data_IF_505260213089
#
_entry.id   IF_505260213089
#
_cell.length_a   1.000
_cell.length_b   1.000
_cell.length_c   1.000
_cell.angle_alpha   90.00
_cell.angle_beta   90.00
_cell.angle_gamma   90.00
#
_symmetry.space_group_name_H-M   'P 1'
#
loop_
_entity.id
_entity.type
_entity.pdbx_description
1 polymer ?
#
# COMPACT_ATOMS: atom_id res chain seq x y z
N UNK A 1 -67.30 -48.76 11.00
CA UNK A 1 -66.36 -48.57 9.86
C UNK A 1 -67.07 -47.49 8.67
N UNK A 2 -67.50 -46.61 9.28
CA UNK A 2 -67.10 -44.89 9.19
C UNK A 2 -66.56 -44.95 7.74
N UNK A 3 -66.77 -44.06 7.41
CA UNK A 3 -67.50 -43.04 7.11
C UNK A 3 -67.67 -42.17 5.33
N UNK A 4 -69.17 -41.46 5.24
CA UNK A 4 -70.04 -40.32 4.97
C UNK A 4 -68.96 -39.20 4.30
N UNK A 5 -69.12 -38.95 3.31
CA UNK A 5 -69.88 -37.97 2.74
C UNK A 5 -69.69 -36.15 3.30
N UNK A 6 -69.71 -35.33 2.27
CA UNK A 6 -69.50 -34.04 2.14
C UNK A 6 -68.42 -33.12 2.39
N UNK A 7 -68.41 -31.49 1.60
CA UNK A 7 -67.78 -30.49 2.31
C UNK A 7 -66.49 -30.62 2.04
N UNK A 8 -66.27 -29.52 0.16
CA UNK A 8 -66.86 -28.23 0.03
C UNK A 8 -65.94 -26.82 1.08
N UNK A 9 -65.51 -26.20 0.02
CA UNK A 9 -64.94 -24.60 0.61
C UNK A 9 -63.91 -24.87 2.07
N UNK A 10 -62.95 -24.56 1.57
CA UNK A 10 -61.87 -23.34 2.33
C UNK A 10 -61.27 -22.61 1.20
N UNK A 11 -61.40 -21.79 0.47
CA UNK A 11 -61.08 -19.85 1.05
C UNK A 11 -59.56 -19.90 2.08
N UNK A 12 -58.48 -19.70 1.56
CA UNK A 12 -58.14 -18.32 1.79
C UNK A 12 -56.70 -17.95 0.92
N UNK A 13 -57.11 -17.22 -0.09
CA UNK A 13 -55.82 -17.11 -0.51
C UNK A 13 -55.03 -16.09 0.70
N UNK A 14 -53.86 -16.92 1.05
CA UNK A 14 -53.24 -16.22 2.13
C UNK A 14 -52.46 -14.95 0.92
N UNK A 15 -52.70 -13.79 1.18
CA UNK A 15 -51.95 -12.94 0.82
C UNK A 15 -50.36 -13.22 1.21
N UNK A 16 -49.11 -13.42 0.37
CA UNK A 16 -47.93 -13.56 0.56
C UNK A 16 -47.12 -12.00 0.77
N UNK A 17 -47.18 -12.00 2.11
CA UNK A 17 -46.66 -11.01 2.65
C UNK A 17 -45.18 -11.34 2.59
N UNK A 18 -44.20 -11.27 1.40
CA UNK A 18 -43.04 -11.29 1.36
C UNK A 18 -42.57 -10.23 1.32
N UNK A 19 -42.48 -9.19 2.43
CA UNK A 19 -42.10 -8.03 2.84
C UNK A 19 -40.12 -8.41 2.75
N UNK A 20 -40.22 -9.30 1.93
CA UNK A 20 -38.64 -9.43 1.94
C UNK A 20 -37.49 -8.39 1.57
N UNK A 21 -37.17 -7.80 2.63
CA UNK A 21 -35.99 -6.42 2.43
C UNK A 21 -35.35 -7.05 1.30
N UNK A 22 -35.16 -5.96 0.01
CA UNK A 22 -34.39 -6.37 -0.77
C UNK A 22 -33.31 -5.82 -0.29
N UNK A 23 -31.77 -7.08 0.02
CA UNK A 23 -30.59 -6.74 0.15
C UNK A 23 -29.68 -6.07 -0.44
N UNK A 24 -29.90 -6.18 -1.73
CA UNK A 24 -29.03 -5.74 -2.97
C UNK A 24 -29.42 -4.53 -3.10
N UNK A 25 -30.76 -4.03 -3.16
CA UNK A 25 -31.16 -2.65 -2.89
C UNK A 25 -30.69 -1.79 -1.81
N UNK A 26 -30.98 -2.46 -0.57
CA UNK A 26 -30.42 -1.91 1.00
C UNK A 26 -29.17 -1.39 0.88
N UNK A 27 -28.13 -2.64 0.23
CA UNK A 27 -26.49 -2.62 0.55
C UNK A 27 -25.88 -1.03 -0.65
N UNK A 28 -26.71 -1.61 -1.87
CA UNK A 28 -26.62 -0.32 -2.93
C UNK A 28 -26.79 0.95 -2.22
N UNK A 29 -28.22 1.31 -1.44
CA UNK A 29 -28.21 2.11 -1.39
C UNK A 29 -27.42 2.95 -0.14
N UNK A 30 -27.50 2.20 0.71
CA UNK A 30 -27.05 2.77 2.17
C UNK A 30 -25.44 2.47 2.11
N UNK A 31 -24.42 1.93 1.57
CA UNK A 31 -23.23 1.71 1.96
C UNK A 31 -22.70 1.67 0.43
N UNK A 32 -22.95 1.91 -0.73
CA UNK A 32 -22.98 2.19 -2.13
C UNK A 32 -21.91 0.62 -2.42
N UNK A 33 -22.24 -0.28 -2.31
CA UNK A 33 -21.63 -1.22 -2.51
C UNK A 33 -22.31 -2.61 -3.32
N UNK A 34 -22.08 -3.15 -4.03
CA UNK A 34 -22.67 -4.65 -4.67
C UNK A 34 -22.18 -5.57 -4.69
N UNK A 35 -22.47 -7.08 -4.50
CA UNK A 35 -21.94 -8.04 -4.54
C UNK A 35 -20.95 -8.15 -5.61
N UNK A 36 -20.96 -7.96 -6.71
CA UNK A 36 -20.16 -7.91 -7.96
C UNK A 36 -18.62 -7.06 -7.61
N UNK A 37 -18.87 -6.25 -6.88
CA UNK A 37 -17.80 -5.04 -6.32
C UNK A 37 -17.29 -6.10 -5.15
N UNK A 38 -17.98 -6.27 -4.54
CA UNK A 38 -16.76 -7.34 -3.43
C UNK A 38 -16.31 -8.58 -3.80
N UNK A 39 -16.99 -9.16 -4.72
CA UNK A 39 -16.61 -10.36 -5.13
C UNK A 39 -15.63 -10.46 -6.14
N UNK A 40 -15.14 -8.89 -6.89
CA UNK A 40 -14.15 -8.61 -7.77
C UNK A 40 -12.89 -8.57 -7.02
N UNK A 41 -12.42 -10.07 -7.46
CA UNK A 41 -10.56 -9.92 -7.24
C UNK A 41 -9.77 -9.71 -8.43
N UNK A 42 -8.74 -8.97 -7.91
CA UNK A 42 -7.53 -8.53 -8.41
C UNK A 42 -6.66 -9.66 -9.21
N UNK A 43 -7.41 -9.68 -10.37
CA UNK A 43 -6.70 -10.70 -11.67
C UNK A 43 -6.05 -10.09 -12.93
N UNK A 44 -4.98 -10.24 -13.17
CA UNK A 44 -3.89 -9.41 -13.74
C UNK A 44 -4.48 -9.70 -15.43
N UNK A 45 -5.24 -10.75 -15.97
CA UNK A 45 -6.11 -10.39 -17.05
C UNK A 45 -7.12 -10.31 -17.37
N UNK A 46 -7.60 -10.56 -16.39
CA UNK A 46 -9.19 -9.72 -16.14
C UNK A 46 -10.14 -10.06 -14.57
N UNK A 47 -10.83 -9.05 -14.70
CA UNK A 47 -11.52 -8.85 -13.09
C UNK A 47 -12.40 -10.22 -13.09
N UNK A 48 -11.97 -11.39 -11.97
CA UNK A 48 -13.03 -12.60 -12.03
C UNK A 48 -13.94 -12.22 -10.82
N UNK A 49 -14.70 -12.67 -10.71
CA UNK A 49 -15.65 -13.08 -9.29
C UNK A 49 -15.02 -14.15 -8.42
N UNK A 50 -14.90 -13.75 -7.47
CA UNK A 50 -14.29 -14.99 -5.97
C UNK A 50 -16.06 -15.49 -5.49
N UNK A 51 -15.98 -16.92 -5.75
CA UNK A 51 -17.75 -17.39 -5.07
C UNK A 51 -17.26 -17.66 -3.25
N UNK A 52 -15.96 -17.91 -2.98
CA UNK A 52 -15.43 -18.43 -1.41
C UNK A 52 -15.60 -16.74 -0.68
N UNK A 53 -16.16 -16.87 0.35
CA UNK A 53 -15.54 -15.52 1.53
C UNK A 53 -15.29 -16.09 2.75
N UNK A 54 -14.86 -15.49 3.10
CA UNK A 54 -14.46 -15.19 4.75
C UNK A 54 -15.30 -14.46 5.84
N UNK A 55 -15.61 -14.64 6.79
CA UNK A 55 -16.12 -13.35 7.53
C UNK A 55 -15.50 -13.38 8.93
N UNK A 56 -14.59 -12.36 9.04
CA UNK A 56 -13.89 -11.78 9.69
C UNK A 56 -14.12 -10.74 10.95
N UNK A 57 -15.32 -11.50 11.64
CA UNK A 57 -16.45 -10.55 12.62
C UNK A 57 -15.68 -11.24 14.07
N UNK A 58 -15.20 -10.23 15.06
CA UNK A 58 -14.95 -10.71 16.39
C UNK A 58 -16.07 -10.90 17.34
N UNK A 59 -16.33 -11.72 17.83
CA UNK A 59 -17.53 -12.32 18.67
C UNK A 59 -18.00 -11.24 20.25
N UNK A 60 -17.43 -10.62 20.53
CA UNK A 60 -17.23 -10.16 21.89
C UNK A 60 -18.56 -8.75 21.86
N UNK A 61 -18.65 -8.68 20.63
CA UNK A 61 -19.87 -7.91 20.43
C UNK A 61 -21.39 -7.96 19.86
N UNK A 62 -22.09 -7.77 20.70
CA UNK A 62 -23.52 -7.85 19.94
C UNK A 62 -23.91 -6.75 18.57
N UNK A 63 -23.19 -5.53 18.30
CA UNK A 63 -23.50 -5.17 17.35
C UNK A 63 -22.62 -5.69 16.36
N UNK A 64 -21.47 -5.92 16.36
CA UNK A 64 -20.79 -6.80 15.20
C UNK A 64 -21.46 -8.21 14.99
N UNK A 65 -21.68 -8.74 16.09
CA UNK A 65 -22.92 -10.48 15.69
C UNK A 65 -24.04 -9.79 14.82
N UNK A 66 -24.50 -8.77 14.98
CA UNK A 66 -25.50 -8.18 13.89
C UNK A 66 -25.67 -7.65 12.73
N UNK A 67 -23.91 -7.22 12.35
CA UNK A 67 -23.43 -6.76 11.38
C UNK A 67 -22.78 -7.74 10.81
N UNK A 68 -22.64 -8.93 11.12
CA UNK A 68 -21.58 -10.74 10.68
C UNK A 68 -23.18 -11.04 10.48
N UNK A 69 -24.18 -11.46 10.91
CA UNK A 69 -25.44 -11.98 10.69
C UNK A 69 -26.05 -11.29 9.31
N UNK A 70 -26.42 -9.66 9.06
CA UNK A 70 -26.59 -9.14 7.55
C UNK A 70 -25.72 -9.34 6.83
N UNK A 71 -24.29 -9.43 7.17
CA UNK A 71 -23.50 -9.74 5.77
C UNK A 71 -23.29 -11.14 5.11
N UNK A 72 -24.02 -12.27 6.01
CA UNK A 72 -24.15 -13.43 5.96
C UNK A 72 -25.15 -13.37 4.86
N UNK A 73 -25.96 -13.47 5.45
CA UNK A 73 -27.35 -13.34 4.75
C UNK A 73 -27.52 -12.46 3.24
N UNK A 74 -26.87 -11.56 3.26
CA UNK A 74 -26.63 -10.71 1.99
C UNK A 74 -25.64 -11.83 0.93
N UNK A 75 -24.73 -12.66 1.54
CA UNK A 75 -23.48 -13.45 0.30
C UNK A 75 -24.28 -14.85 0.43
N UNK A 76 -25.26 -14.78 1.36
CA UNK A 76 -25.62 -16.15 0.81
C UNK A 76 -27.11 -16.24 -0.09
N UNK A 77 -27.67 -15.12 -0.11
CA UNK A 77 -28.56 -14.76 -1.21
C UNK A 77 -27.97 -14.81 -2.82
N UNK A 78 -26.84 -14.60 -2.85
CA UNK A 78 -26.26 -14.88 -3.89
C UNK A 78 -25.14 -15.98 -4.04
N UNK A 79 -25.49 -16.91 -3.12
CA UNK A 79 -25.08 -18.72 -3.31
C UNK A 79 -23.71 -18.48 -3.05
N UNK A 80 -22.99 -17.45 -1.80
CA UNK A 80 -21.48 -17.89 -1.96
C UNK A 80 -21.23 -18.56 -0.64
N UNK A 81 -19.80 -19.22 -0.76
CA UNK A 81 -19.33 -20.28 -0.35
C UNK A 81 -18.73 -19.70 1.31
N UNK A 82 -19.66 -19.40 2.41
CA UNK A 82 -19.00 -18.74 3.32
C UNK A 82 -18.09 -19.31 3.94
N UNK A 83 -17.18 -18.90 4.95
CA UNK A 83 -16.16 -19.00 6.09
C UNK A 83 -16.31 -18.29 6.96
N UNK A 84 -15.96 -18.55 8.26
CA UNK A 84 -16.25 -17.73 9.49
C UNK A 84 -15.23 -17.91 10.40
N UNK A 85 -14.82 -16.26 11.24
CA UNK A 85 -14.18 -16.65 12.88
C UNK A 85 -14.92 -17.67 13.65
N UNK A 86 -16.25 -17.61 13.28
CA UNK A 86 -16.74 -17.99 14.52
C UNK A 86 -16.60 -19.94 14.52
N UNK A 87 -16.76 -20.42 13.12
CA UNK A 87 -16.07 -21.86 13.30
C UNK A 87 -15.04 -22.37 13.56
N UNK A 88 -14.41 -23.30 14.25
CA UNK A 88 -13.05 -23.04 14.73
C UNK A 88 -12.58 -23.84 13.26
N UNK A 89 -11.07 -24.05 13.00
CA UNK A 89 -10.44 -24.41 11.57
C UNK A 89 -11.15 -23.73 10.33
N UNK A 90 -11.52 -23.15 10.21
CA UNK A 90 -12.32 -22.60 9.04
C UNK A 90 -11.31 -21.37 8.10
N UNK A 91 -11.01 -20.56 8.59
CA UNK A 91 -10.04 -20.16 8.80
C UNK A 91 -8.21 -20.35 8.05
N UNK A 92 -7.86 -21.67 8.75
CA UNK A 92 -6.90 -22.62 7.83
C UNK A 92 -7.27 -22.81 6.93
N UNK A 93 -8.93 -23.70 6.71
CA UNK A 93 -9.74 -24.44 5.75
C UNK A 93 -9.30 -23.42 4.69
N UNK A 94 -9.53 -22.29 4.66
CA UNK A 94 -10.04 -21.19 3.54
C UNK A 94 -8.80 -20.95 3.10
N UNK A 95 -7.64 -20.18 3.90
CA UNK A 95 -5.93 -19.45 3.88
C UNK A 95 -5.40 -20.90 3.11
N UNK A 96 -5.72 -22.47 3.25
CA UNK A 96 -5.06 -23.39 2.93
C UNK A 96 -5.67 -23.82 1.40
N UNK A 97 -6.77 -23.66 1.24
CA UNK A 97 -7.68 -24.73 0.23
C UNK A 97 -8.11 -23.44 -1.23
N UNK A 98 -8.02 -22.12 -0.57
CA UNK A 98 -8.72 -21.53 -1.52
C UNK A 98 -7.75 -20.50 -2.31
N UNK A 99 -7.93 -20.31 -3.67
CA UNK A 99 -6.72 -19.80 -4.03
C UNK A 99 -7.39 -18.69 -4.75
N UNK A 100 -8.72 -18.47 -4.80
CA UNK A 100 -9.91 -16.98 -5.37
C UNK A 100 -10.52 -17.00 -4.53
N UNK A 101 -10.53 -16.22 -3.84
CA UNK A 101 -11.32 -15.44 -2.62
C UNK A 101 -11.47 -14.31 -2.01
N UNK A 102 -12.50 -13.82 -1.29
CA UNK A 102 -12.59 -12.60 -0.64
C UNK A 102 -12.56 -12.58 0.62
N UNK A 103 -11.79 -11.67 1.72
CA UNK A 103 -11.40 -11.71 3.44
C UNK A 103 -12.52 -10.72 3.37
N UNK A 104 -13.21 -10.52 4.68
CA UNK A 104 -14.26 -9.70 4.91
C UNK A 104 -13.74 -9.40 6.24
N UNK A 105 -13.11 -8.43 6.79
CA UNK A 105 -12.96 -8.36 8.23
C UNK A 105 -13.54 -6.97 8.77
N UNK A 106 -14.51 -7.23 9.67
CA UNK A 106 -15.20 -6.09 10.61
C UNK A 106 -13.55 -5.25 10.71
N UNK A 107 -13.96 -3.59 11.01
CA UNK A 107 -12.74 -3.05 11.69
C UNK A 107 -12.25 -3.18 12.90
N UNK A 108 -13.03 -3.74 13.68
CA UNK A 108 -12.14 -3.94 14.84
C UNK A 108 -11.19 -5.46 14.56
N UNK A 109 -10.86 -6.11 13.94
CA UNK A 109 -10.17 -6.74 13.58
C UNK A 109 -8.32 -5.75 13.48
N UNK A 110 -7.59 -6.52 14.16
CA UNK A 110 -6.31 -5.61 13.54
C UNK A 110 -5.10 -6.82 14.03
N UNK A 111 -5.23 -8.12 14.33
CA UNK A 111 -4.63 -9.08 14.68
C UNK A 111 -4.15 -10.31 13.42
N UNK A 112 -4.06 -9.11 12.29
CA UNK A 112 -3.58 -9.61 10.94
C UNK A 112 -2.26 -10.70 10.49
N UNK A 113 -1.69 -10.22 11.61
CA UNK A 113 0.01 -10.18 12.01
C UNK A 113 -0.07 -12.14 12.90
N UNK A 114 -1.35 -11.93 13.96
CA UNK A 114 -1.05 -13.40 14.20
C UNK A 114 -2.20 -14.43 13.53
N UNK A 115 -2.53 -14.54 12.19
CA UNK A 115 -3.56 -15.46 11.41
C UNK A 115 -2.19 -16.18 10.63
N UNK A 116 -2.56 -17.59 10.59
CA UNK A 116 -1.66 -18.70 10.51
C UNK A 116 -2.07 -18.74 8.48
N UNK A 117 -1.02 -19.28 8.16
CA UNK A 117 -0.71 -18.79 6.74
C UNK A 117 -1.38 -17.77 5.99
N UNK A 118 -1.21 -16.40 6.51
CA UNK A 118 -1.56 -15.49 6.20
C UNK A 118 -0.73 -14.57 4.93
N UNK A 119 0.48 -14.97 5.25
CA UNK A 119 1.68 -14.06 3.92
C UNK A 119 1.61 -15.21 2.93
N UNK A 120 0.87 -16.60 2.39
CA UNK A 120 0.97 -17.25 1.39
C UNK A 120 -0.33 -16.91 0.93
N UNK A 121 -1.63 -16.32 1.93
CA UNK A 121 -2.76 -16.15 1.15
C UNK A 121 -2.76 -14.53 0.46
N UNK A 122 -2.12 -14.18 0.80
CA UNK A 122 -1.59 -12.56 0.23
C UNK A 122 -0.95 -12.01 -0.92
N UNK A 123 -0.36 -13.67 -0.85
CA UNK A 123 0.37 -13.97 -2.29
C UNK A 123 -0.62 -14.27 -3.20
N UNK A 124 -1.84 -15.06 -3.32
CA UNK A 124 -2.62 -15.63 -4.13
C UNK A 124 -3.58 -14.32 -4.80
N UNK A 125 -4.88 -15.12 -5.34
CA UNK A 125 -5.52 -14.04 -5.78
C UNK A 125 -7.18 -13.71 -4.86
N UNK A 126 -6.68 -13.51 -3.70
CA UNK A 126 -7.64 -13.35 -2.47
C UNK A 126 -7.68 -11.34 -2.34
N UNK A 127 -8.96 -11.07 -2.35
CA UNK A 127 -9.07 -9.70 -1.91
C UNK A 127 -9.72 -9.62 -0.12
N UNK A 128 -8.93 -8.62 0.38
CA UNK A 128 -8.75 -7.86 1.54
C UNK A 128 -10.20 -6.68 1.70
N UNK A 129 -11.15 -6.88 2.47
CA UNK A 129 -12.12 -5.64 2.72
C UNK A 129 -11.36 -5.38 4.55
N UNK A 130 -11.91 -4.29 4.82
CA UNK A 130 -12.07 -3.60 5.82
C UNK A 130 -13.78 -3.49 5.62
N UNK A 131 -14.53 -3.28 6.62
CA UNK A 131 -15.88 -3.02 7.13
C UNK A 131 -16.17 -2.72 8.60
N UNK A 132 -17.64 -1.86 8.40
CA UNK A 132 -18.65 -1.71 9.24
C UNK A 132 -19.93 -1.06 8.74
N UNK A 133 -20.99 -1.95 9.05
CA UNK A 133 -22.29 -1.52 8.60
C UNK A 133 -22.72 -0.38 9.42
N UNK A 134 -22.61 0.10 10.89
CA UNK A 134 -23.18 0.41 11.95
C UNK A 134 -22.44 1.92 11.86
N UNK A 135 -21.08 1.84 11.92
CA UNK A 135 -20.91 3.54 11.73
C UNK A 135 -19.51 3.52 10.34
N UNK A 136 -18.91 4.41 10.26
CA UNK A 136 -18.48 4.81 8.81
C UNK A 136 -17.05 4.34 8.85
N UNK A 137 -15.71 3.83 8.52
CA UNK A 137 -14.92 3.36 8.75
C UNK A 137 -13.54 4.15 9.28
N UNK A 138 -13.26 4.22 10.58
CA UNK A 138 -12.60 5.24 11.29
C UNK A 138 -11.17 5.48 10.67
N UNK A 139 -10.45 5.52 9.94
CA UNK A 139 -8.79 5.19 9.18
C UNK A 139 -9.29 5.40 7.40
N UNK A 140 -10.74 5.73 7.06
CA UNK A 140 -10.98 5.87 5.49
C UNK A 140 -10.28 7.04 5.29
N UNK A 141 -10.04 7.32 3.73
CA UNK A 141 -9.71 8.79 3.49
C UNK A 141 -11.02 9.66 3.49
N UNK A 142 -12.32 8.58 2.86
CA UNK A 142 -13.60 9.54 2.65
C UNK A 142 -14.55 8.43 4.03
N UNK A 143 -15.81 9.15 4.39
CA UNK A 143 -16.58 8.38 4.80
C UNK A 143 -17.34 7.31 4.39
N UNK A 144 -16.67 5.85 4.95
CA UNK A 144 -17.30 4.87 3.53
C UNK A 144 -17.46 3.54 5.23
N UNK A 145 -18.47 3.01 4.60
CA UNK A 145 -18.44 1.59 5.26
C UNK A 145 -17.66 -0.02 4.72
N UNK A 146 -16.84 0.55 3.86
CA UNK A 146 -16.20 -0.38 3.17
C UNK A 146 -15.10 -0.08 2.46
N UNK A 147 -13.81 -0.54 2.62
CA UNK A 147 -12.42 0.25 2.28
C UNK A 147 -11.84 -1.57 1.84
N UNK A 148 -11.35 -1.39 0.59
CA UNK A 148 -10.19 -2.41 0.26
C UNK A 148 -9.12 -2.50 0.97
N UNK A 149 -8.30 -3.52 1.59
CA UNK A 149 -7.56 -2.96 2.21
C UNK A 149 -6.31 -4.21 1.63
N UNK A 150 -4.95 -3.71 0.95
CA UNK A 150 -4.24 -4.26 0.54
C UNK A 150 -4.47 -4.89 -0.92
N UNK A 151 -5.01 -3.92 -1.65
CA UNK A 151 -5.59 -3.59 -3.25
C UNK A 151 -4.53 -4.07 -3.94
N UNK A 152 -3.52 -3.41 -3.79
CA UNK A 152 -2.14 -3.77 -4.75
C UNK A 152 -0.95 -3.36 -4.22
N UNK A 153 0.22 -3.75 -4.14
CA UNK A 153 1.62 -3.40 -4.34
C UNK A 153 2.18 -3.96 -2.89
N UNK A 154 3.18 -3.05 -2.37
CA UNK A 154 3.58 -3.17 -1.34
C UNK A 154 4.51 -1.92 -0.87
N UNK A 155 4.92 -1.96 0.33
CA UNK A 155 6.04 -1.25 0.98
C UNK A 155 7.32 -2.10 1.19
N UNK A 156 8.39 -1.55 0.47
CA UNK A 156 9.99 -2.77 1.22
C UNK A 156 10.57 -1.44 2.05
N UNK A 157 11.09 -2.10 3.90
CA UNK A 157 11.70 -1.07 4.38
C UNK A 157 13.03 -1.60 3.90
N UNK A 158 13.75 -0.56 4.29
CA UNK A 158 14.97 -0.96 3.98
C UNK A 158 16.01 -0.70 5.98
N UNK A 159 16.89 -1.21 6.11
CA UNK A 159 17.35 -0.03 7.07
C UNK A 159 18.50 -0.22 7.40
N UNK A 160 19.19 0.94 7.88
CA UNK A 160 20.08 0.98 8.08
C UNK A 160 21.66 -0.12 7.80
N UNK A 161 21.06 -0.86 8.82
CA UNK A 161 22.79 -2.01 9.11
C UNK A 161 22.67 -2.50 7.12
N UNK A 162 21.15 -2.73 6.68
CA UNK A 162 21.01 -3.52 5.55
C UNK A 162 21.87 -2.32 4.49
N UNK A 163 21.97 -0.97 4.16
CA UNK A 163 22.24 0.02 3.32
C UNK A 163 24.17 0.12 3.89
N UNK A 164 24.55 0.02 4.80
CA UNK A 164 25.78 0.04 4.75
C UNK A 164 26.43 -1.28 4.69
N UNK A 165 26.17 -2.64 5.11
CA UNK A 165 26.51 -3.58 5.24
C UNK A 165 26.05 -3.97 3.56
N UNK A 166 25.48 -3.79 2.60
CA UNK A 166 25.19 -3.92 1.05
C UNK A 166 24.92 -2.96 0.34
N UNK A 167 25.77 -1.97 0.28
CA UNK A 167 25.06 -1.17 -0.43
C UNK A 167 24.78 -0.76 -1.72
N UNK A 168 25.69 -2.14 -2.28
CA UNK A 168 25.28 -2.77 -4.18
C UNK A 168 23.76 -2.79 -3.87
N UNK A 169 23.41 -3.53 -2.89
CA UNK A 169 22.49 -4.67 -2.95
C UNK A 169 20.89 -2.90 -2.76
N UNK A 170 21.28 -2.28 -2.26
CA UNK A 170 20.48 -1.42 -2.04
C UNK A 170 20.37 -0.16 -3.37
N UNK A 171 21.24 0.25 -3.62
CA UNK A 171 21.94 0.69 -4.86
C UNK A 171 20.48 -0.18 -6.42
N UNK A 172 20.77 -1.25 -6.56
CA UNK A 172 20.32 -2.78 -7.01
C UNK A 172 18.24 -2.55 -6.81
N UNK A 173 18.27 -2.46 -5.87
CA UNK A 173 16.83 -2.15 -5.32
C UNK A 173 15.89 -0.33 -5.73
N UNK A 174 16.31 0.15 -5.59
CA UNK A 174 16.30 1.28 -5.78
C UNK A 174 16.49 1.69 -7.63
N UNK A 175 17.30 1.09 -8.01
CA UNK A 175 16.93 1.06 -9.89
C UNK A 175 15.81 0.17 -10.37
N UNK A 176 16.24 -0.62 -9.46
CA UNK A 176 14.71 -1.54 -9.85
C UNK A 176 13.26 -1.10 -9.73
N UNK A 177 13.11 -0.35 -8.41
CA UNK A 177 12.22 0.40 -8.18
C UNK A 177 11.74 1.20 -9.20
N UNK A 178 12.84 2.24 -9.65
CA UNK A 178 12.39 2.99 -10.69
C UNK A 178 11.80 2.67 -12.14
N UNK A 179 12.37 1.52 -12.44
CA UNK A 179 11.55 0.70 -13.52
C UNK A 179 10.18 0.15 -13.09
N UNK A 180 10.52 -0.74 -12.26
CA UNK A 180 8.82 -1.11 -11.82
C UNK A 180 8.43 -0.27 -12.07
N UNK A 181 8.07 0.70 -10.95
CA UNK A 181 6.93 1.86 -11.19
C UNK A 181 6.25 2.74 -12.11
N UNK A 182 7.46 2.84 -13.00
CA UNK A 182 7.02 2.96 -14.63
C UNK A 182 5.98 2.36 -15.49
N UNK A 183 6.29 0.97 -15.29
CA UNK A 183 5.68 -0.11 -15.97
C UNK A 183 4.54 -1.15 -15.46
N UNK A 184 4.36 -1.02 -13.72
CA UNK A 184 3.27 -0.86 -13.53
C UNK A 184 2.24 0.10 -12.94
N UNK A 185 0.81 0.12 -11.96
CA UNK A 185 -0.02 1.20 -11.27
C UNK A 185 0.93 1.86 -10.70
N UNK A 186 0.63 3.09 -10.90
CA UNK A 186 1.82 4.00 -10.01
C UNK A 186 1.44 4.02 -8.51
N UNK A 187 2.28 4.36 -7.66
CA UNK A 187 2.11 4.32 -6.04
C UNK A 187 1.57 3.22 -5.59
N UNK A 188 1.88 1.66 -6.38
CA UNK A 188 1.70 0.30 -6.13
C UNK A 188 2.83 0.10 -4.92
N UNK A 189 4.04 0.51 -5.43
CA UNK A 189 5.33 0.14 -4.76
C UNK A 189 6.00 1.13 -4.47
N UNK A 190 6.11 0.90 -2.68
CA UNK A 190 6.97 1.89 -2.51
C UNK A 190 7.67 1.42 -1.57
N UNK A 191 9.18 2.32 -1.10
CA UNK A 191 10.60 1.90 -0.52
C UNK A 191 10.78 3.09 0.93
N UNK A 192 10.45 2.51 1.86
CA UNK A 192 10.70 2.80 3.23
C UNK A 192 12.26 3.09 3.52
N UNK A 193 12.58 4.30 4.02
CA UNK A 193 14.08 4.37 4.83
C UNK A 193 14.09 5.21 6.09
N UNK A 194 14.74 5.10 6.63
CA UNK A 194 15.33 5.66 7.86
C UNK A 194 14.91 7.20 7.80
N UNK A 195 14.94 7.93 9.18
CA UNK A 195 14.38 9.11 8.68
C UNK A 195 15.49 9.94 8.48
N UNK A 196 15.47 11.23 7.42
CA UNK A 196 16.44 12.29 6.90
C UNK A 196 16.91 11.21 6.40
N UNK A 197 16.63 10.07 5.43
CA UNK A 197 17.88 9.52 4.02
C UNK A 197 19.04 10.07 3.46
N UNK A 198 18.68 11.09 2.66
CA UNK A 198 19.44 12.17 2.26
C UNK A 198 20.63 12.91 2.87
N UNK A 199 20.36 13.36 3.80
CA UNK A 199 21.08 14.35 4.91
C UNK A 199 22.38 12.94 5.23
N UNK A 200 21.74 11.60 5.38
CA UNK A 200 22.13 10.73 6.09
C UNK A 200 23.03 10.19 5.17
N UNK A 201 22.89 9.74 3.67
CA UNK A 201 23.49 9.27 2.82
C UNK A 201 25.03 10.40 2.46
N UNK A 202 24.75 11.46 2.54
CA UNK A 202 25.55 12.62 2.09
C UNK A 202 27.00 12.64 3.66
N UNK A 203 26.53 12.25 4.44
CA UNK A 203 27.27 12.35 5.61
C UNK A 203 28.11 10.25 6.00
N UNK A 204 28.07 9.43 5.13
CA UNK A 204 28.66 8.65 4.89
C UNK A 204 29.90 8.29 4.29
N UNK A 205 30.85 7.86 4.70
CA UNK A 205 32.87 7.91 4.17
C UNK A 205 32.43 7.21 2.77
N UNK A 206 32.99 8.08 2.31
CA UNK A 206 33.46 6.97 0.77
C UNK A 206 34.12 6.14 0.88
N UNK A 207 33.50 4.78 0.03
CA UNK A 207 34.47 3.61 0.24
C UNK A 207 35.77 3.58 0.28
N UNK A 208 36.17 2.72 0.44
CA UNK A 208 38.07 2.75 -0.14
C UNK A 208 38.10 2.26 -1.30
N UNK A 209 37.16 1.50 -1.31
CA UNK A 209 37.23 0.21 -2.66
C UNK A 209 36.88 1.11 -3.91
N UNK A 210 37.78 1.68 -4.29
CA UNK A 210 37.44 2.92 -6.03
C UNK A 210 35.89 1.86 -6.76
N UNK A 211 35.84 0.63 -6.91
CA UNK A 211 34.98 0.49 -7.41
C UNK A 211 33.55 0.64 -6.79
N UNK A 212 33.54 0.93 -5.66
CA UNK A 212 32.32 1.63 -4.81
C UNK A 212 32.21 2.81 -4.51
N UNK A 213 32.93 3.56 -4.64
CA UNK A 213 33.39 5.33 -5.08
C UNK A 213 32.07 5.79 -5.62
N UNK A 214 31.21 6.87 -5.23
CA UNK A 214 30.39 7.00 -5.38
C UNK A 214 29.05 6.86 -5.20
N UNK A 215 28.87 5.49 -4.34
CA UNK A 215 27.78 4.52 -4.26
C UNK A 215 26.86 6.07 -3.60
N UNK A 216 27.54 6.31 -2.90
CA UNK A 216 25.75 7.28 -1.58
C UNK A 216 25.80 8.58 -2.66
N UNK A 217 26.42 8.52 -3.07
CA UNK A 217 25.87 10.16 -4.05
C UNK A 217 24.52 9.43 -5.02
N UNK A 218 25.24 8.17 -5.44
CA UNK A 218 24.43 7.44 -6.66
C UNK A 218 22.79 7.07 -5.67
N UNK A 219 22.98 6.71 -4.58
CA UNK A 219 21.99 6.66 -3.97
C UNK A 219 20.81 7.71 -3.73
N UNK A 220 21.77 8.95 -3.56
CA UNK A 220 20.88 10.26 -3.10
C UNK A 220 20.63 10.74 -4.58
N UNK A 221 21.17 10.36 -5.59
CA UNK A 221 20.82 11.08 -6.87
C UNK A 221 19.47 9.91 -7.18
N UNK A 222 19.21 8.79 -6.93
CA UNK A 222 18.59 7.91 -7.55
C UNK A 222 17.14 8.07 -6.75
N UNK A 223 17.13 8.47 -5.30
CA UNK A 223 16.08 8.59 -4.28
C UNK A 223 15.33 9.91 -4.91
N UNK A 224 16.48 11.10 -5.13
CA UNK A 224 15.76 12.46 -5.45
C UNK A 224 15.10 12.05 -6.90
N UNK A 225 15.66 11.64 -7.72
CA UNK A 225 14.86 11.08 -8.64
C UNK A 225 13.68 10.83 -9.03
N UNK A 226 13.36 9.63 -7.59
CA UNK A 226 12.08 8.72 -7.91
C UNK A 226 11.11 9.40 -7.50
N UNK A 227 11.61 10.45 -6.21
CA UNK A 227 10.04 11.50 -5.99
C UNK A 227 10.09 12.74 -6.75
N UNK A 228 11.18 12.68 -7.37
CA UNK A 228 10.90 14.25 -8.55
C UNK A 228 10.36 13.98 -9.85
N UNK A 229 10.00 12.24 -10.30
CA UNK A 229 10.15 11.83 -11.54
C UNK A 229 8.19 11.89 -12.23
N UNK A 230 7.04 12.02 -10.95
CA UNK A 230 5.90 12.17 -11.76
C UNK A 230 5.38 13.39 -11.29
N UNK A 231 5.74 14.12 -12.41
CA UNK A 231 4.99 15.42 -12.90
C UNK A 231 3.96 15.12 -13.40
N UNK A 232 2.25 15.25 -13.04
CA UNK A 232 1.29 14.82 -13.68
C UNK A 232 0.09 14.72 -13.11
N UNK A 233 -0.03 14.61 -11.96
CA UNK A 233 -1.08 14.16 -11.42
C UNK A 233 -1.19 14.88 -10.21
N UNK A 234 -2.51 15.67 -9.33
CA UNK A 234 -2.21 16.31 -7.86
C UNK A 234 -2.34 15.21 -6.16
N UNK A 235 -2.09 13.81 -6.57
CA UNK A 235 -2.26 13.09 -5.87
C UNK A 235 -1.28 11.80 -5.60
N UNK A 236 0.02 12.01 -6.40
CA UNK A 236 0.92 10.92 -6.16
C UNK A 236 1.91 11.28 -4.80
N UNK A 237 1.79 10.00 -4.06
CA UNK A 237 2.72 9.78 -3.24
C UNK A 237 3.85 9.40 -3.66
N UNK A 238 4.97 9.86 -2.65
CA UNK A 238 6.16 9.78 -2.91
C UNK A 238 6.49 7.89 -3.08
N UNK A 239 7.12 7.32 -4.13
CA UNK A 239 7.83 6.19 -4.10
C UNK A 239 8.89 6.06 -3.50
N UNK A 240 9.72 6.89 -2.30
CA UNK A 240 10.70 6.34 -1.36
C UNK A 240 9.97 7.81 -0.25
N UNK A 241 10.17 6.66 0.79
CA UNK A 241 9.42 7.06 1.90
C UNK A 241 10.16 7.60 3.05
N UNK A 242 10.50 8.70 3.48
CA UNK A 242 12.00 8.91 4.31
C UNK A 242 11.23 10.37 5.02
N UNK A 243 10.63 10.18 6.03
CA UNK A 243 10.33 11.25 7.18
C UNK A 243 11.75 12.32 7.62
N UNK A 244 11.09 13.55 7.76
CA UNK A 244 12.00 14.53 8.39
C UNK A 244 12.76 14.07 9.78
N UNK A 245 12.21 13.25 10.76
CA UNK A 245 12.35 12.60 12.27
C UNK A 245 11.07 11.82 12.40
N UNK A 246 11.50 10.37 13.52
CA UNK A 246 10.43 9.70 14.20
C UNK A 246 11.26 9.94 15.70
N UNK A 247 10.05 10.49 16.04
CA UNK A 247 10.63 10.63 17.72
C UNK A 247 11.36 9.60 18.86
N UNK A 248 12.66 10.19 19.31
CA UNK A 248 13.34 9.17 19.95
C UNK A 248 14.28 8.15 18.97
N UNK A 249 14.40 8.48 17.25
CA UNK A 249 15.20 7.46 16.81
C UNK A 249 16.51 8.22 16.68
N UNK A 250 16.98 7.60 16.82
CA UNK A 250 18.76 7.63 16.75
C UNK A 250 19.39 8.11 18.42
N UNK A 251 18.52 8.12 19.23
CA UNK A 251 18.42 8.50 20.54
C UNK A 251 17.80 7.58 21.86
N UNK A 252 17.22 7.13 21.45
CA UNK A 252 15.58 5.50 22.10
C UNK A 252 17.34 4.80 23.57
N UNK A 253 16.51 4.79 24.51
CA UNK A 253 17.33 4.01 25.32
C UNK A 253 16.61 2.92 25.76
N UNK A 254 17.05 2.11 26.51
CA UNK A 254 16.34 0.78 27.38
C UNK A 254 15.41 1.34 28.62
N UNK A 255 15.81 2.19 29.03
CA UNK A 255 14.45 2.97 29.72
C UNK A 255 13.57 3.89 29.56
N UNK A 256 13.25 4.13 27.81
CA UNK A 256 12.48 4.77 27.34
C UNK A 256 11.07 4.20 27.42
N UNK A 257 10.79 2.78 27.26
CA UNK A 257 9.63 1.74 27.50
C UNK A 257 10.19 0.27 27.85
N UNK A 258 9.36 -0.18 28.90
CA UNK A 258 9.50 -1.48 29.19
C UNK A 258 9.71 -2.34 28.50
N UNK A 259 8.92 -2.46 27.44
CA UNK A 259 9.16 -3.76 26.34
C UNK A 259 10.39 -3.29 25.35
N UNK A 260 11.15 -2.80 25.67
CA UNK A 260 13.15 -2.40 24.84
C UNK A 260 13.81 -3.98 25.35
N UNK A 261 14.29 -4.77 24.68
CA UNK A 261 15.21 -5.21 25.51
C UNK A 261 16.42 -4.70 26.13
N UNK A 262 16.80 -5.00 26.95
CA UNK A 262 18.12 -4.62 27.86
C UNK A 262 19.39 -4.95 27.35
N UNK A 263 20.18 -4.39 27.06
CA UNK A 263 21.46 -5.08 26.66
C UNK A 263 22.10 -4.36 24.84
N UNK A 264 20.88 -3.91 24.33
CA UNK A 264 21.04 -3.84 22.82
C UNK A 264 22.11 -2.73 22.70
N UNK A 265 22.49 -2.94 21.14
CA UNK A 265 23.54 -1.58 21.24
C UNK A 265 22.52 -0.42 20.58
N UNK A 266 22.97 0.41 20.22
CA UNK A 266 22.08 1.73 19.76
C UNK A 266 21.80 1.32 18.11
N UNK A 267 22.42 1.01 17.20
CA UNK A 267 22.02 0.42 16.04
C UNK A 267 20.86 -0.43 16.23
N UNK A 268 20.89 -1.58 16.86
CA UNK A 268 19.69 -2.59 17.07
C UNK A 268 18.71 -1.69 17.77
N UNK A 269 19.07 -0.75 18.80
CA UNK A 269 17.34 -0.42 18.91
C UNK A 269 16.68 1.00 17.85
N UNK A 270 17.66 1.47 17.05
CA UNK A 270 17.38 1.89 15.92
C UNK A 270 16.43 1.32 15.11
N UNK A 271 17.38 -0.06 14.22
CA UNK A 271 16.54 -1.17 13.94
C UNK A 271 15.54 -1.30 13.98
N UNK A 272 15.16 -1.92 14.94
CA UNK A 272 13.83 -2.40 16.53
C UNK A 272 13.13 -0.91 16.34
N UNK A 273 13.42 -0.21 16.54
CA UNK A 273 12.23 1.56 16.78
C UNK A 273 11.98 1.30 14.86
N UNK A 274 12.79 1.45 14.16
CA UNK A 274 12.46 1.73 12.49
C UNK A 274 11.27 0.59 11.72
N UNK A 275 11.58 -0.72 12.28
CA UNK A 275 10.71 -2.06 12.02
C UNK A 275 9.18 -1.35 12.96
N UNK A 276 9.41 -1.27 14.01
CA UNK A 276 7.98 -0.77 14.99
C UNK A 276 7.16 0.08 14.34
N UNK A 277 7.88 1.63 14.08
CA UNK A 277 7.53 2.18 13.49
C UNK A 277 6.83 2.06 12.02
N UNK A 278 7.38 1.10 11.54
CA UNK A 278 7.47 0.40 9.97
C UNK A 278 5.83 -0.24 10.01
N UNK A 279 5.95 -1.07 11.28
CA UNK A 279 4.58 -1.54 11.36
C UNK A 279 3.64 -1.01 11.88
N UNK A 280 3.67 -0.04 12.68
CA UNK A 280 2.93 0.68 13.43
C UNK A 280 1.87 1.81 11.97
N UNK A 281 3.37 2.35 10.97
CA UNK A 281 2.71 3.04 9.73
C UNK A 281 1.82 2.19 8.56
N UNK A 282 2.28 0.80 8.71
CA UNK A 282 1.53 -0.24 7.59
C UNK A 282 -0.01 -0.24 7.96
N UNK A 283 -0.03 -0.03 9.29
CA UNK A 283 -1.51 -0.43 9.23
C UNK A 283 -2.61 0.64 9.34
N UNK A 284 -2.38 1.82 9.37
CA UNK A 284 -3.51 2.88 8.93
C UNK A 284 -3.39 2.65 7.53
N UNK A 285 -2.24 2.75 7.09
CA UNK A 285 -2.32 2.92 5.10
C UNK A 285 -2.69 2.00 4.98
N UNK A 286 -3.27 0.70 5.30
CA UNK A 286 -3.51 -0.58 4.48
C UNK A 286 -2.82 -0.94 3.83
N UNK A 287 -1.65 -1.25 4.39
CA UNK A 287 -0.44 -1.58 2.97
C UNK A 287 -0.13 -3.13 3.86
N UNK A 288 0.19 -4.50 3.76
CA UNK A 288 0.27 -5.80 4.06
C UNK A 288 1.13 -6.17 3.38
N UNK A 289 1.94 -5.98 1.63
CA UNK A 289 2.73 -6.40 1.83
C UNK A 289 4.23 -5.46 2.32
N UNK A 290 4.38 -5.18 3.35
CA UNK A 290 5.62 -4.90 4.22
C UNK A 290 6.50 -5.75 4.44
N UNK A 291 7.68 -5.87 3.67
CA UNK A 291 8.53 -6.70 3.50
C UNK A 291 9.82 -5.84 4.01
N UNK A 292 10.36 -6.92 5.63
CA UNK A 292 11.79 -6.00 5.22
C UNK A 292 12.74 -6.97 4.91
N UNK A 293 13.91 -5.78 3.56
CA UNK A 293 14.90 -6.31 2.87
C UNK A 293 15.80 -6.99 4.46
N UNK A 294 16.28 -8.32 4.24
CA UNK A 294 17.16 -8.89 4.50
C UNK A 294 17.81 -9.38 3.32
N UNK A 295 19.17 -10.29 3.05
CA UNK A 295 19.83 -10.68 2.26
C UNK A 295 19.23 -11.51 1.46
N UNK A 296 18.20 -12.31 2.07
CA UNK A 296 17.31 -13.40 0.99
C UNK A 296 16.07 -12.67 0.70
N UNK A 297 15.70 -11.35 0.55
CA UNK A 297 14.91 -10.83 0.17
C UNK A 297 14.79 -10.27 -1.59
N UNK A 298 15.82 -10.39 -1.69
CA UNK A 298 15.79 -9.69 -3.51
C UNK A 298 14.86 -11.58 -4.04
N UNK A 299 15.30 -12.54 -4.05
CA UNK A 299 14.25 -13.32 -4.60
C UNK A 299 13.00 -13.74 -4.79
N UNK A 300 12.63 -12.89 -3.28
CA UNK A 300 10.99 -12.94 -3.01
C UNK A 300 10.52 -11.71 -4.40
N UNK A 301 11.30 -10.96 -4.65
CA UNK A 301 10.83 -9.62 -5.39
C UNK A 301 10.85 -10.17 -6.89
N UNK A 302 12.06 -11.04 -7.61
CA UNK A 302 12.42 -11.90 -8.63
C UNK A 302 13.27 -10.42 -9.36
N UNK A 303 14.28 -9.80 -8.38
CA UNK A 303 14.95 -8.75 -8.88
C UNK A 303 16.07 -9.66 -9.60
N UNK A 304 16.39 -9.29 -11.00
CA UNK A 304 17.73 -9.67 -11.63
C UNK A 304 18.90 -8.44 -10.95
N UNK A 305 19.41 -9.27 -9.91
CA UNK A 305 20.88 -8.58 -9.64
C UNK A 305 21.40 -8.21 -10.39
N UNK A 306 21.95 -9.41 -11.52
CA UNK A 306 23.07 -9.01 -12.38
C UNK A 306 22.44 -7.92 -13.61
N UNK A 307 21.69 -8.13 -14.11
CA UNK A 307 21.15 -6.81 -14.79
C UNK A 307 21.04 -5.39 -14.28
N UNK A 308 20.43 -5.45 -12.95
CA UNK A 308 20.95 -3.80 -12.81
C UNK A 308 21.83 -3.91 -11.96
N UNK A 309 22.93 -4.27 -11.57
CA UNK A 309 24.23 -4.04 -10.95
C UNK A 309 24.55 -3.49 -12.55
N UNK A 310 24.83 -3.95 -13.26
CA UNK A 310 25.43 -3.87 -14.77
C UNK A 310 24.84 -2.52 -15.70
N UNK A 311 23.48 -1.97 -14.77
CA UNK A 311 23.05 -0.67 -15.37
C UNK A 311 23.78 0.09 -14.54
N UNK A 312 24.05 -0.01 -13.37
CA UNK A 312 24.18 1.01 -12.57
C UNK A 312 25.80 1.04 -12.31
N UNK A 313 26.27 0.01 -12.37
CA UNK A 313 27.96 0.17 -12.18
C UNK A 313 28.83 1.02 -12.81
N UNK A 314 28.23 1.29 -14.37
CA UNK A 314 29.27 2.57 -14.90
C UNK A 314 28.85 3.43 -14.48
N UNK A 315 28.04 4.02 -13.77
CA UNK A 315 27.68 5.03 -13.04
C UNK A 315 28.54 5.86 -11.92
N UNK A 316 29.00 4.54 -10.51
CA UNK A 316 30.12 4.49 -9.81
C UNK A 316 31.32 5.13 -10.59
N UNK A 317 31.71 6.12 -10.44
CA UNK A 317 33.00 6.00 -10.88
C UNK A 317 33.12 7.49 -11.54
N UNK A 318 32.17 7.60 -12.83
CA UNK A 318 31.91 8.81 -13.42
C UNK A 318 31.91 10.05 -12.88
N UNK A 319 32.27 10.64 -11.72
CA UNK A 319 31.99 12.05 -11.52
C UNK A 319 32.62 13.06 -12.55
N UNK A 320 31.75 12.96 -13.41
CA UNK A 320 32.05 14.23 -14.74
C UNK A 320 30.48 13.87 -14.98
N UNK A 321 29.76 15.08 -14.63
CA UNK A 321 28.31 16.10 -15.59
C UNK A 321 28.47 15.63 -16.48
N UNK A 322 28.14 14.62 -17.22
CA UNK A 322 28.23 14.65 -19.15
C UNK A 322 26.54 14.99 -18.86
N UNK A 323 25.57 15.83 -19.36
CA UNK A 323 24.90 16.22 -20.01
C UNK A 323 25.24 15.73 -21.94
N UNK A 324 25.22 14.33 -21.66
CA UNK A 324 25.46 14.39 -22.81
C UNK A 324 23.46 13.30 -23.34
N UNK A 325 23.05 14.25 -23.49
CA UNK A 325 21.69 13.61 -24.34
C UNK A 325 22.23 13.90 -25.77
N UNK A 326 22.25 12.84 -25.97
CA UNK A 326 22.88 11.76 -27.48
C UNK A 326 21.62 12.58 -28.25
N UNK A 327 21.12 13.82 -28.67
CA UNK A 327 20.52 14.05 -29.41
C UNK A 327 20.10 12.67 -30.83
N UNK A 328 19.54 12.28 -31.20
CA UNK A 328 19.05 11.33 -32.49
C UNK A 328 17.92 11.65 -33.33
N UNK A 329 17.85 13.18 -33.73
CA UNK A 329 16.93 13.83 -34.72
C UNK A 329 18.00 13.97 -35.56
N UNK A 330 17.95 13.26 -36.25
CA UNK A 330 18.40 13.82 -37.82
C UNK A 330 17.13 14.06 -38.59
N UNK A 331 16.70 15.44 -38.59
CA UNK A 331 15.69 15.91 -39.97
C UNK A 331 15.77 17.13 -40.67
N UNK A 332 16.13 17.58 -41.84
CA UNK A 332 16.38 18.56 -42.27
C UNK A 332 15.34 20.01 -42.48
N UNK A 333 15.97 20.62 -42.19
CA UNK A 333 16.05 22.56 -42.31
C UNK A 333 14.44 22.78 -43.05
N UNK A 334 13.82 23.02 -42.16
CA UNK A 334 12.23 23.93 -42.71
C UNK A 334 12.52 25.15 -42.25
N UNK A 335 12.18 26.40 -42.94
CA UNK A 335 12.37 27.78 -42.79
C UNK A 335 10.97 27.96 -43.37
N UNK A 336 9.80 28.70 -42.46
CA UNK A 336 9.23 29.62 -42.42
C UNK A 336 9.33 30.86 -42.83
N UNK A 337 9.17 31.78 -43.67
CA UNK A 337 9.78 33.26 -43.61
C UNK A 337 8.61 33.63 -42.96
N UNK A 338 8.61 34.75 -42.15
CA UNK A 338 7.52 35.62 -41.52
C UNK A 338 7.66 37.16 -42.01
N UNK A 339 7.11 38.17 -42.12
CA UNK A 339 7.57 39.11 -42.82
C UNK A 339 7.28 40.34 -41.63
N UNK A 340 7.70 41.45 -41.56
CA UNK A 340 7.31 42.65 -41.50
C UNK A 340 7.43 43.19 -39.88
N UNK A 341 8.47 43.96 -39.86
CA UNK A 341 8.23 44.83 -38.11
C UNK A 341 7.16 46.06 -38.55
N UNK A 342 6.72 46.42 -37.03
CA UNK A 342 6.28 48.04 -37.02
C UNK A 342 5.94 48.02 -35.52
N UNK A 343 7.08 48.31 -34.43
CA UNK A 343 6.63 49.28 -33.54
C UNK A 343 5.94 48.75 -32.24
N UNK A 344 6.12 49.94 -30.92
CA UNK A 344 6.74 50.50 -30.59
C UNK A 344 6.89 49.91 -29.57
N UNK A 345 8.16 50.43 -28.58
CA UNK A 345 9.07 50.53 -27.39
C UNK A 345 8.31 50.92 -26.68
N UNK A 346 8.29 49.90 -25.04
CA UNK A 346 7.86 50.76 -23.83
C UNK A 346 8.40 50.16 -22.90
N UNK A 347 8.96 51.11 -21.41
CA UNK A 347 10.26 51.05 -20.75
C UNK A 347 9.90 50.13 -19.53
N UNK A 348 10.74 49.68 -19.25
CA UNK A 348 10.99 49.64 -17.50
C UNK A 348 9.82 48.56 -16.87
N UNK A 349 10.61 47.33 -16.94
CA UNK A 349 9.77 45.92 -15.52
C UNK A 349 10.85 45.51 -15.08
N UNK A 350 11.06 45.96 -13.66
CA UNK A 350 11.79 45.63 -12.84
C UNK A 350 12.00 44.36 -12.39
N UNK A 351 13.03 43.08 -12.26
CA UNK A 351 13.55 42.16 -12.18
C UNK A 351 13.57 41.88 -10.30
N UNK A 352 12.49 42.22 -9.57
CA UNK A 352 12.50 42.20 -8.45
C UNK A 352 11.64 41.26 -7.53
N UNK A 353 10.94 40.31 -8.28
CA UNK A 353 9.86 39.25 -7.34
C UNK A 353 9.94 37.58 -7.86
N UNK A 354 11.18 37.15 -6.90
CA UNK A 354 10.99 35.57 -7.16
C UNK A 354 11.45 35.18 -5.70
N UNK A 355 10.62 35.12 -4.53
CA UNK A 355 11.01 34.58 -3.53
C UNK A 355 10.01 34.19 -2.88
N UNK A 356 9.44 32.54 -2.64
CA UNK A 356 9.10 32.11 -1.59
C UNK A 356 7.98 31.38 -1.90
N UNK A 357 8.41 29.99 -2.49
CA UNK A 357 7.43 28.79 -2.21
C UNK A 357 7.32 28.73 -0.96
N UNK A 358 5.69 28.45 -0.30
CA UNK A 358 5.97 28.24 1.28
C UNK A 358 5.53 26.47 1.24
N UNK A 359 6.94 26.26 1.68
CA UNK A 359 6.85 24.77 2.72
C UNK A 359 5.46 24.41 2.98
N UNK A 360 4.22 23.87 2.91
CA UNK A 360 3.26 23.66 3.71
C UNK A 360 3.87 22.22 4.34
N UNK A 361 3.88 22.59 5.85
CA UNK A 361 4.02 21.84 6.65
C UNK A 361 2.94 20.83 6.76
N UNK A 362 2.73 19.61 5.83
CA UNK A 362 1.75 18.28 6.51
C UNK A 362 1.97 17.90 7.87
N UNK A 363 1.80 18.40 9.30
CA UNK A 363 1.58 17.96 10.51
C UNK A 363 0.52 16.85 10.39
N UNK A 364 1.13 15.77 10.33
CA UNK A 364 0.29 14.69 10.58
C UNK A 364 0.17 14.70 11.76
N UNK A 365 -0.85 15.07 12.44
CA UNK A 365 -1.16 14.33 13.80
C UNK A 365 -1.02 12.80 14.31
N UNK A 366 -0.05 12.32 14.65
CA UNK A 366 -0.28 10.97 15.21
C UNK A 366 -0.66 10.62 16.32
N UNK A 367 -1.68 9.72 16.72
CA UNK A 367 -1.83 9.07 17.84
C UNK A 367 -0.54 8.76 18.57
N UNK A 368 -0.79 9.22 19.83
CA UNK A 368 0.40 8.41 20.96
C UNK A 368 0.45 6.82 20.93
N UNK A 369 1.00 6.23 20.81
CA UNK A 369 1.33 5.42 21.18
C UNK A 369 0.78 4.70 22.41
N UNK A 370 -0.59 3.91 22.56
CA UNK A 370 -0.58 2.84 22.86
C UNK A 370 -0.67 3.19 24.99
N UNK A 371 -1.21 3.69 25.67
CA UNK A 371 -1.17 3.65 27.53
C UNK A 371 -1.72 2.44 27.54
#
# INVERSE_FOLDING_TARGET
>A
MAQSIADDIKSLSQPSTDNTVDLDAFFREQFSVTYDLLASVNDAKKPTKAQAFYLMFPAESEVVQQEYELMHEFLKRHNAVTYSSRLPEDWERFARTIQKGVVLAHQSFMNYHALPYFKELIQRNVSFWSLSLTRPLQHADHSSHFQRIFPHGGVILITEDFVLRDPEATLVILAWLKDWIRQKFQGSWKVMFRPNILDWLLKQPEPKDPLRQGIWLSMYALIVQLNTGVVGDEHHEDPVISLDAIPLYGSRTEDDDASIPKGLTQEQRNTDHLAEFFAGWAIPGNMLRSDMVQKKSMSTFEVDYKTYWDKVKPRLGKLGLSSEAKSQNQNPAYTPRTPGANGPSADGLDVSRLGGFPHGSLRLKYPQPYQ
#
